data_IF_488272396724
#
_entry.id   IF_488272396724
#
_cell.length_a   1.000
_cell.length_b   1.000
_cell.length_c   1.000
_cell.angle_alpha   90.00
_cell.angle_beta   90.00
_cell.angle_gamma   90.00
#
_symmetry.space_group_name_H-M   'P 1'
#
loop_
_entity.id
_entity.type
_entity.pdbx_description
1 polymer ?
#
# COMPACT_ATOMS: atom_id res chain seq x y z
N UNK A 1 31.88 -1.70 -6.00
CA UNK A 1 31.42 -2.62 -6.16
C UNK A 1 31.73 -2.85 -7.69
N UNK A 2 32.08 -3.94 -8.36
CA UNK A 2 32.01 -4.35 -9.61
C UNK A 2 30.95 -3.71 -10.57
N UNK A 3 30.93 -2.66 -11.49
CA UNK A 3 29.86 -1.96 -12.22
C UNK A 3 29.21 -3.41 -13.06
N UNK A 4 30.04 -4.44 -13.01
CA UNK A 4 29.58 -5.65 -14.14
C UNK A 4 28.90 -6.67 -13.89
N UNK A 5 28.79 -6.55 -12.14
CA UNK A 5 27.61 -7.77 -11.14
C UNK A 5 26.42 -7.60 -11.91
N UNK A 6 25.73 -8.78 -12.19
CA UNK A 6 24.09 -8.85 -12.91
C UNK A 6 23.55 -9.28 -11.53
N UNK A 7 22.33 -8.72 -11.50
CA UNK A 7 21.19 -8.97 -10.90
C UNK A 7 20.08 -9.54 -11.80
N UNK A 8 19.57 -10.86 -10.94
CA UNK A 8 18.83 -11.10 -11.63
C UNK A 8 17.19 -11.15 -11.01
N UNK A 9 16.59 -10.04 -11.01
CA UNK A 9 15.20 -9.58 -10.30
C UNK A 9 13.44 -10.20 -10.81
N UNK A 10 13.13 -10.76 -9.90
CA UNK A 10 12.13 -12.12 -10.49
C UNK A 10 10.80 -11.18 -9.97
N UNK A 11 10.11 -10.71 -11.04
CA UNK A 11 8.89 -9.72 -11.11
C UNK A 11 8.76 -8.22 -11.25
N UNK A 12 8.25 -8.20 -12.62
CA UNK A 12 8.66 -6.52 -13.02
C UNK A 12 7.27 -5.99 -13.01
N UNK A 13 6.29 -6.07 -11.29
CA UNK A 13 5.92 -5.13 -10.48
C UNK A 13 6.19 -3.91 -10.48
N UNK A 14 5.21 -3.04 -9.68
CA UNK A 14 6.19 -1.62 -8.82
C UNK A 14 7.44 -1.64 -8.51
N UNK A 15 7.39 -2.13 -7.54
CA UNK A 15 8.48 -2.40 -6.94
C UNK A 15 10.11 -3.11 -7.68
N UNK A 16 9.93 -4.31 -8.44
CA UNK A 16 10.58 -4.94 -9.21
C UNK A 16 11.47 -3.70 -10.46
N UNK A 17 10.05 -2.99 -10.81
CA UNK A 17 10.99 -2.05 -12.03
C UNK A 17 11.40 -0.97 -11.22
N UNK A 18 11.21 -0.19 -10.46
CA UNK A 18 11.60 1.10 -9.69
C UNK A 18 13.15 0.19 -9.30
N UNK A 19 13.43 -0.58 -8.61
CA UNK A 19 14.77 -1.80 -8.56
C UNK A 19 15.24 -1.91 -9.40
N UNK A 20 14.83 -2.23 -10.59
CA UNK A 20 15.80 -2.44 -11.89
C UNK A 20 15.82 -1.37 -12.48
N UNK A 21 15.29 -0.54 -12.21
CA UNK A 21 15.39 1.04 -13.28
C UNK A 21 16.62 1.61 -11.96
N UNK A 22 16.38 2.02 -10.64
CA UNK A 22 17.80 2.19 -10.24
C UNK A 22 18.71 1.52 -10.36
N UNK A 23 18.71 -0.10 -10.03
CA UNK A 23 20.09 -0.68 -10.28
C UNK A 23 20.61 -0.66 -11.60
N UNK A 24 20.45 -0.45 -12.69
CA UNK A 24 20.49 -0.50 -13.79
C UNK A 24 21.14 0.89 -14.11
N UNK A 25 20.65 2.45 -13.85
CA UNK A 25 21.10 3.75 -13.07
C UNK A 25 22.73 3.82 -12.36
N UNK A 26 22.50 2.36 -11.26
CA UNK A 26 24.08 2.62 -10.78
C UNK A 26 25.11 1.53 -11.70
N UNK A 27 24.82 1.01 -12.71
CA UNK A 27 25.60 0.26 -13.76
C UNK A 27 25.24 -0.83 -13.61
N UNK A 28 24.86 -1.67 -12.64
CA UNK A 28 24.52 -3.22 -12.88
C UNK A 28 24.25 -3.31 -13.66
N UNK A 29 24.57 -4.66 -14.54
CA UNK A 29 23.63 -5.31 -15.28
C UNK A 29 22.02 -6.21 -14.71
N UNK A 30 20.79 -6.19 -15.61
CA UNK A 30 19.59 -6.13 -14.80
C UNK A 30 19.09 -7.47 -15.81
N UNK A 31 18.72 -8.18 -15.48
CA UNK A 31 17.66 -8.95 -16.01
C UNK A 31 16.41 -9.27 -15.35
N UNK A 32 15.33 -8.45 -16.09
CA UNK A 32 13.89 -8.20 -15.05
C UNK A 32 12.84 -9.21 -16.29
N UNK A 33 12.40 -10.10 -14.96
CA UNK A 33 11.76 -11.03 -15.83
C UNK A 33 10.12 -11.04 -14.61
N UNK A 34 9.25 -11.03 -16.08
CA UNK A 34 7.42 -11.13 -15.79
C UNK A 34 6.97 -12.27 -16.22
N UNK A 35 5.78 -12.66 -15.39
CA UNK A 35 5.31 -13.52 -15.78
C UNK A 35 4.33 -13.26 -16.93
N UNK A 36 3.46 -12.19 -16.77
CA UNK A 36 2.32 -11.38 -17.70
C UNK A 36 2.77 -11.21 -18.96
N UNK A 37 1.99 -10.78 -19.75
CA UNK A 37 2.15 -9.98 -20.95
C UNK A 37 2.86 -8.64 -21.01
N UNK A 38 3.33 -8.13 -21.42
CA UNK A 38 3.24 -6.95 -21.57
C UNK A 38 2.57 -6.11 -21.45
N UNK A 39 2.00 -5.11 -20.19
CA UNK A 39 0.78 -4.64 -19.70
C UNK A 39 0.83 -3.50 -21.00
N UNK A 40 2.12 -2.55 -21.53
CA UNK A 40 1.95 -2.07 -22.20
C UNK A 40 1.56 -2.14 -24.05
N UNK A 41 1.06 -3.32 -24.05
CA UNK A 41 1.01 -4.27 -25.11
C UNK A 41 -0.51 -4.78 -25.58
N UNK A 42 -0.78 -4.96 -23.84
CA UNK A 42 -2.55 -5.84 -23.74
C UNK A 42 -3.69 -4.83 -24.01
N UNK A 43 -4.49 -4.92 -24.46
CA UNK A 43 -5.68 -3.96 -23.88
C UNK A 43 -5.88 -4.53 -22.19
N UNK A 44 -5.35 -4.32 -21.56
CA UNK A 44 -5.93 -4.73 -20.28
C UNK A 44 -6.97 -3.56 -20.11
N UNK A 45 -8.36 -4.13 -20.49
CA UNK A 45 -9.42 -3.55 -20.19
C UNK A 45 -9.49 -2.18 -18.64
N UNK A 46 -9.83 -1.29 -19.03
CA UNK A 46 -9.47 0.21 -18.16
C UNK A 46 -10.99 0.04 -16.77
N UNK A 47 -11.10 -1.50 -17.02
CA UNK A 47 -11.78 -1.74 -15.51
C UNK A 47 -11.09 -2.55 -14.40
N UNK A 48 -9.67 -2.64 -14.92
CA UNK A 48 -8.86 -3.30 -14.10
C UNK A 48 -8.05 -2.86 -12.87
N UNK A 49 -7.34 -1.35 -13.45
CA UNK A 49 -5.95 -1.18 -12.90
C UNK A 49 -6.71 0.00 -11.17
N UNK A 50 -6.16 -1.40 -10.21
CA UNK A 50 -6.72 -0.61 -9.38
C UNK A 50 -5.86 0.47 -8.99
N UNK A 51 -6.14 1.57 -8.48
CA UNK A 51 -5.39 3.05 -8.25
C UNK A 51 -5.08 2.83 -6.88
N UNK A 52 -3.64 3.56 -6.99
CA UNK A 52 -3.07 3.56 -5.56
C UNK A 52 -2.91 5.15 -5.17
N UNK A 53 -3.14 4.81 -3.47
CA UNK A 53 -2.52 5.96 -2.64
C UNK A 53 -1.35 6.46 -2.81
N UNK A 54 -0.92 7.42 -3.51
CA UNK A 54 0.83 7.86 -3.55
C UNK A 54 1.38 8.74 -2.65
N UNK A 55 1.79 8.63 -1.86
CA UNK A 55 2.18 9.51 -0.38
C UNK A 55 3.44 9.60 -0.84
N UNK A 56 4.60 10.33 0.14
CA UNK A 56 5.29 10.95 -0.06
C UNK A 56 6.57 10.26 0.29
N UNK A 57 6.54 9.03 0.77
CA UNK A 57 7.34 7.68 0.51
C UNK A 57 7.53 7.51 -0.93
N UNK A 58 6.61 6.65 -1.39
CA UNK A 58 6.24 6.57 -2.99
C UNK A 58 6.69 7.51 -3.62
N UNK A 59 6.74 9.36 -3.58
CA UNK A 59 7.37 9.93 -3.84
C UNK A 59 9.07 10.12 -3.87
N UNK A 60 9.69 9.75 -2.74
CA UNK A 60 10.84 9.41 -2.56
C UNK A 60 11.43 9.12 -3.61
N UNK A 61 10.75 7.44 -3.64
CA UNK A 61 11.46 6.48 -4.28
C UNK A 61 11.27 6.42 -5.80
N UNK A 62 10.57 7.40 -6.72
CA UNK A 62 10.48 8.29 -7.83
C UNK A 62 11.27 9.31 -7.97
N UNK A 63 11.35 10.42 -6.94
CA UNK A 63 12.86 11.03 -6.79
C UNK A 63 13.90 10.35 -6.94
N UNK A 64 14.22 9.33 -6.15
CA UNK A 64 15.93 8.39 -6.39
C UNK A 64 16.26 8.13 -7.50
N UNK A 65 14.95 7.94 -8.93
CA UNK A 65 15.15 7.44 -10.09
C UNK A 65 14.96 8.67 -11.19
N UNK A 66 14.68 9.98 -10.78
CA UNK A 66 14.17 11.25 -11.43
C UNK A 66 13.58 11.38 -12.37
N UNK A 67 12.36 10.72 -11.83
CA UNK A 67 10.92 10.38 -12.52
C UNK A 67 10.05 11.18 -12.15
N UNK A 68 10.37 12.09 -11.15
CA UNK A 68 8.98 13.44 -10.13
C UNK A 68 8.45 13.67 -11.08
N UNK A 69 9.24 14.99 -12.56
CA UNK A 69 8.31 15.37 -13.38
C UNK A 69 7.68 14.59 -14.37
N UNK A 70 7.87 13.26 -14.91
CA UNK A 70 7.03 12.61 -15.29
C UNK A 70 5.94 11.37 -14.94
N UNK A 71 6.14 11.59 -13.51
CA UNK A 71 4.88 11.29 -12.58
C UNK A 71 3.52 12.12 -12.69
N UNK A 72 3.99 13.35 -12.11
CA UNK A 72 3.13 14.10 -11.84
C UNK A 72 1.96 14.62 -12.52
N UNK A 73 2.00 14.27 -14.00
CA UNK A 73 0.73 14.10 -14.92
C UNK A 73 -0.27 12.78 -14.82
N UNK A 74 0.64 11.60 -13.77
CA UNK A 74 0.04 10.75 -13.55
C UNK A 74 -0.72 10.84 -12.80
N UNK A 75 -1.04 11.73 -11.58
CA UNK A 75 -1.30 11.95 -10.36
C UNK A 75 -2.81 13.02 -10.26
N UNK A 76 -3.56 12.48 -9.43
CA UNK A 76 -4.98 12.93 -9.05
C UNK A 76 -5.14 13.51 -7.76
N UNK A 77 -4.35 14.89 -7.23
CA UNK A 77 -4.36 15.34 -5.41
C UNK A 77 -5.62 14.89 -5.04
N UNK A 78 -5.61 14.31 -3.88
CA UNK A 78 -6.76 13.88 -3.15
C UNK A 78 -6.63 15.21 -1.96
N UNK A 79 -7.05 15.74 -1.26
CA UNK A 79 -6.94 17.00 -0.21
C UNK A 79 -7.30 16.12 1.07
N UNK A 80 -8.52 15.13 0.80
CA UNK A 80 -9.20 14.62 2.01
C UNK A 80 -9.57 13.29 1.28
N UNK A 81 -10.75 12.99 2.71
CA UNK A 81 -11.49 12.06 2.74
C UNK A 81 -13.24 12.62 2.42
N UNK A 82 -13.88 12.17 1.38
CA UNK A 82 -15.20 12.66 1.52
C UNK A 82 -16.36 11.30 1.99
N UNK A 83 -16.46 11.70 2.96
CA UNK A 83 -17.49 10.58 3.69
C UNK A 83 -18.89 10.21 3.21
N UNK A 84 -19.43 10.23 2.80
CA UNK A 84 -20.75 9.34 2.54
C UNK A 84 -21.67 8.34 3.99
N UNK A 85 -22.19 9.62 4.65
CA UNK A 85 -23.21 8.63 5.94
C UNK A 85 -24.10 7.77 4.70
N UNK A 86 -25.32 7.18 5.55
CA UNK A 86 -26.50 6.48 5.22
C UNK A 86 -27.33 6.35 4.37
N UNK A 87 -27.93 8.19 4.82
CA UNK A 87 -28.61 9.20 3.97
C UNK A 87 -27.90 9.74 2.80
N UNK A 88 -27.06 9.35 2.69
CA UNK A 88 -26.04 9.81 1.33
C UNK A 88 -25.57 11.49 1.38
N UNK A 89 -26.05 12.15 2.51
CA UNK A 89 -25.28 13.84 2.67
C UNK A 89 -23.00 12.99 3.11
N UNK A 90 -22.99 14.06 2.57
CA UNK A 90 -21.63 14.29 2.43
C UNK A 90 -20.70 14.87 3.61
N UNK A 91 -19.70 14.94 3.46
CA UNK A 91 -18.75 15.89 4.47
C UNK A 91 -17.12 15.53 4.12
N UNK A 92 -16.84 16.78 3.90
CA UNK A 92 -15.51 16.37 3.69
C UNK A 92 -14.49 16.25 4.84
N UNK A 93 -13.32 15.23 4.98
CA UNK A 93 -12.28 15.56 5.89
C UNK A 93 -11.14 15.13 5.80
N UNK A 94 -10.39 16.51 6.00
CA UNK A 94 -8.98 16.72 5.15
C UNK A 94 -7.76 15.26 5.73
N UNK A 95 -7.18 15.14 5.61
CA UNK A 95 -6.00 14.52 6.11
C UNK A 95 -5.41 14.68 7.22
N UNK A 96 -4.78 16.20 6.66
CA UNK A 96 -3.99 17.25 8.11
C UNK A 96 -4.81 18.12 8.08
N UNK A 97 -4.08 19.06 9.49
CA UNK A 97 -4.76 20.49 9.39
C UNK A 97 -3.83 21.33 8.28
N UNK A 98 -2.79 20.77 7.83
CA UNK A 98 -1.84 21.60 6.50
C UNK A 98 -2.59 21.39 5.12
N UNK A 99 -2.75 22.34 4.50
CA UNK A 99 -3.65 21.93 3.30
C UNK A 99 -2.37 21.70 2.44
N UNK A 100 -1.16 21.94 2.36
CA UNK A 100 -0.36 21.02 1.27
C UNK A 100 0.24 19.32 1.73
N UNK A 101 -0.26 18.94 2.75
CA UNK A 101 -0.50 17.56 2.73
C UNK A 101 -1.53 17.12 2.08
N UNK A 102 -1.17 16.22 1.14
CA UNK A 102 -2.09 15.38 0.08
C UNK A 102 -1.42 14.23 -0.34
N UNK A 103 -2.47 13.37 -0.28
CA UNK A 103 -1.93 11.97 -1.04
C UNK A 103 -2.42 12.27 -2.45
N UNK A 104 -1.72 11.50 -3.73
CA UNK A 104 -2.11 11.16 -5.08
C UNK A 104 -3.38 10.05 -5.37
N UNK A 105 -3.85 9.92 -6.25
CA UNK A 105 -4.42 9.33 -6.93
C UNK A 105 -3.45 9.04 -8.11
N UNK A 106 -2.77 7.78 -8.57
CA UNK A 106 -2.30 7.26 -9.24
C UNK A 106 -2.64 5.91 -9.97
N UNK A 107 -3.08 5.69 -11.25
CA UNK A 107 -3.04 4.28 -11.60
C UNK A 107 -1.94 3.52 -11.46
N UNK A 108 -1.80 2.47 -11.03
CA UNK A 108 -0.92 1.69 -10.96
C UNK A 108 -0.16 0.94 -12.03
N UNK A 109 -1.21 0.82 -13.43
CA UNK A 109 -0.80 0.59 -14.38
C UNK A 109 0.09 1.71 -15.12
N UNK A 110 -0.48 2.78 -15.29
CA UNK A 110 0.33 3.57 -15.82
C UNK A 110 1.45 4.11 -15.40
N UNK A 111 1.69 4.10 -14.04
CA UNK A 111 2.71 3.99 -12.81
C UNK A 111 3.91 3.30 -13.42
N UNK A 112 3.27 1.78 -13.56
CA UNK A 112 4.16 0.53 -13.59
C UNK A 112 5.18 0.66 -15.56
N UNK A 113 3.90 1.17 -16.51
CA UNK A 113 3.78 1.46 -17.41
C UNK A 113 5.40 2.87 -17.67
N UNK A 114 5.07 3.85 -16.96
CA UNK A 114 6.31 4.39 -17.05
C UNK A 114 7.81 4.07 -16.30
N UNK A 115 7.97 3.20 -15.35
CA UNK A 115 9.26 2.58 -14.98
C UNK A 115 9.60 1.34 -15.57
N UNK A 116 8.48 0.97 -16.64
CA UNK A 116 9.22 -0.64 -17.62
C UNK A 116 9.62 -0.04 -18.86
N UNK A 117 9.41 1.45 -19.48
CA UNK A 117 9.68 2.44 -20.58
C UNK A 117 10.89 3.38 -20.28
N UNK A 118 11.23 3.26 -19.08
CA UNK A 118 12.44 3.94 -18.46
C UNK A 118 13.42 3.22 -18.12
N UNK A 119 13.53 1.58 -17.94
CA UNK A 119 14.56 0.75 -17.86
C UNK A 119 14.51 0.10 -19.04
N UNK A 120 13.62 -0.19 -19.98
CA UNK A 120 14.34 -0.71 -21.77
C UNK A 120 15.42 0.69 -22.26
N UNK A 121 15.30 1.84 -22.09
CA UNK A 121 16.14 2.48 -22.23
C UNK A 121 17.31 2.74 -21.89
N UNK A 122 17.85 1.77 -20.85
CA UNK A 122 19.32 1.00 -20.09
C UNK A 122 20.05 0.24 -20.94
N UNK A 123 21.28 0.18 -21.62
CA UNK A 123 21.60 -0.41 -22.25
C UNK A 123 22.37 -1.88 -21.64
N UNK A 124 21.89 -1.58 -20.37
CA UNK A 124 22.86 -2.64 -19.59
C UNK A 124 20.84 -3.28 -18.62
N UNK A 125 20.05 -3.50 -18.91
CA UNK A 125 18.86 -3.80 -18.65
C UNK A 125 18.29 -4.36 -19.60
N UNK A 126 17.24 -5.70 -19.20
CA UNK A 126 16.68 -6.48 -19.72
C UNK A 126 15.43 -6.73 -19.36
N UNK A 127 13.95 -6.62 -19.96
CA UNK A 127 13.07 -7.35 -19.61
C UNK A 127 12.68 -8.35 -20.25
N UNK A 128 11.98 -9.60 -19.62
CA UNK A 128 11.85 -10.76 -20.23
C UNK A 128 10.24 -10.56 -19.63
N UNK A 129 9.50 -10.72 -20.72
CA UNK A 129 7.71 -11.07 -20.57
C UNK A 129 7.27 -12.69 -20.53
N UNK A 130 6.29 -13.20 -20.00
CA UNK A 130 5.73 -14.40 -20.33
C UNK A 130 6.77 -15.50 -19.41
N UNK A 131 7.19 -14.81 -18.50
CA UNK A 131 8.14 -16.12 -18.39
C UNK A 131 7.90 -16.28 -16.52
N UNK A 132 6.92 -17.40 -16.37
CA UNK A 132 6.10 -17.74 -14.50
C UNK A 132 7.67 -18.74 -14.10
N UNK A 133 7.88 -17.89 -12.85
CA UNK A 133 8.56 -18.49 -12.20
C UNK A 133 8.38 -19.70 -11.25
N UNK A 134 9.25 -20.94 -11.59
CA UNK A 134 8.28 -22.25 -10.75
C UNK A 134 9.68 -22.88 -9.88
N UNK A 135 11.07 -22.45 -10.07
CA UNK A 135 12.06 -22.72 -9.09
C UNK A 135 12.77 -21.85 -9.08
N UNK A 136 13.66 -21.80 -7.68
CA UNK A 136 14.70 -20.92 -7.23
C UNK A 136 16.11 -21.82 -6.79
N UNK A 137 17.13 -21.46 -6.79
CA UNK A 137 17.68 -21.97 -6.39
C UNK A 137 18.41 -20.77 -5.65
N UNK A 138 18.30 -20.64 -4.47
CA UNK A 138 18.85 -19.85 -3.36
C UNK A 138 20.37 -19.23 -3.49
N UNK A 139 20.88 -20.66 -3.05
CA UNK A 139 22.46 -20.35 -3.34
C UNK A 139 22.94 -20.18 -4.09
N UNK A 140 22.87 -20.62 -5.24
CA UNK A 140 23.41 -19.68 -7.01
C UNK A 140 22.75 -18.84 -7.30
N UNK A 141 21.71 -17.96 -7.00
CA UNK A 141 21.25 -17.21 -7.54
C UNK A 141 20.83 -17.51 -9.03
N UNK A 142 19.98 -18.87 -9.24
CA UNK A 142 19.20 -19.25 -10.61
C UNK A 142 17.89 -19.44 -10.31
N UNK A 143 17.13 -19.35 -11.48
CA UNK A 143 15.80 -19.68 -11.61
C UNK A 143 15.20 -20.20 -12.56
N UNK A 144 14.39 -20.92 -12.59
CA UNK A 144 13.72 -21.76 -13.51
C UNK A 144 12.15 -21.44 -13.80
N UNK A 145 12.26 -20.67 -14.94
CA UNK A 145 11.27 -19.88 -15.20
C UNK A 145 10.57 -20.47 -16.99
N UNK A 146 9.16 -20.73 -16.82
CA UNK A 146 8.26 -21.36 -17.79
C UNK A 146 7.84 -20.34 -18.32
N UNK A 147 7.50 -20.60 -19.76
CA UNK A 147 7.20 -19.62 -21.11
C UNK A 147 5.75 -20.26 -20.78
N UNK A 148 4.67 -18.88 -20.40
CA UNK A 148 2.91 -19.00 -20.39
C UNK A 148 2.50 -19.59 -21.52
N UNK A 149 2.78 -19.25 -22.42
CA UNK A 149 2.13 -20.10 -23.83
C UNK A 149 2.93 -21.36 -24.22
N UNK A 150 4.18 -21.56 -23.99
CA UNK A 150 4.72 -22.81 -24.79
C UNK A 150 5.08 -23.48 -24.28
N UNK A 151 4.96 -23.30 -22.48
CA UNK A 151 5.57 -24.01 -21.71
C UNK A 151 7.56 -24.27 -21.99
N UNK A 152 7.43 -24.02 -23.00
CA UNK A 152 9.43 -24.13 -22.78
C UNK A 152 9.86 -23.37 -21.57
N UNK A 153 10.38 -24.44 -20.46
CA UNK A 153 11.17 -23.96 -19.31
C UNK A 153 12.38 -23.93 -19.72
N UNK A 154 13.44 -22.35 -18.94
CA UNK A 154 14.46 -21.64 -19.49
C UNK A 154 14.94 -21.34 -17.89
N UNK A 155 16.63 -21.46 -17.73
CA UNK A 155 17.41 -21.29 -16.82
C UNK A 155 17.69 -19.81 -16.84
N UNK A 156 17.81 -19.05 -15.98
CA UNK A 156 18.25 -17.89 -15.76
C UNK A 156 18.98 -18.15 -14.15
N UNK A 157 20.44 -16.76 -14.86
CA UNK A 157 21.36 -17.05 -13.19
C UNK A 157 21.54 -15.56 -13.42
N UNK A 158 21.87 -15.23 -12.05
CA UNK A 158 23.05 -14.09 -11.73
C UNK A 158 23.66 -13.87 -10.34
N UNK A 159 24.93 -12.82 -10.37
CA UNK A 159 25.46 -12.90 -9.43
C UNK A 159 24.70 -13.18 -8.03
N UNK A 160 23.25 -12.26 -8.47
CA UNK A 160 22.47 -12.10 -7.24
C UNK A 160 20.80 -11.90 -7.61
N UNK A 161 19.94 -12.41 -6.76
CA UNK A 161 18.39 -12.52 -7.62
C UNK A 161 17.84 -12.08 -6.19
N UNK A 162 16.61 -11.48 -6.62
CA UNK A 162 15.75 -10.83 -6.03
C UNK A 162 14.62 -10.58 -6.31
N UNK A 163 13.88 -11.12 -5.31
CA UNK A 163 12.22 -11.50 -5.31
C UNK A 163 11.94 -10.51 -5.23
N UNK A 164 10.87 -10.11 -6.35
CA UNK A 164 9.66 -8.57 -6.20
C UNK A 164 8.55 -9.40 -6.97
N UNK A 165 8.29 -10.49 -6.57
CA UNK A 165 7.28 -11.41 -7.43
C UNK A 165 5.79 -11.26 -6.63
N UNK A 166 5.75 -10.39 -5.36
CA UNK A 166 4.50 -9.99 -4.93
C UNK A 166 4.02 -10.90 -3.79
N UNK A 167 3.06 -10.93 -3.00
CA UNK A 167 2.15 -11.55 -1.97
C UNK A 167 2.15 -13.68 -2.32
N UNK A 168 2.40 -14.06 -3.55
CA UNK A 168 2.73 -14.96 -3.94
C UNK A 168 3.72 -15.54 -3.94
N UNK A 169 4.58 -14.81 -4.07
CA UNK A 169 6.25 -14.90 -4.07
C UNK A 169 6.91 -16.52 -4.17
N UNK A 170 7.27 -16.74 -5.41
CA UNK A 170 7.82 -18.19 -5.64
C UNK A 170 9.08 -18.22 -5.13
N UNK A 171 10.31 -17.05 -5.01
CA UNK A 171 11.45 -16.77 -4.23
C UNK A 171 10.93 -17.12 -2.75
N UNK A 172 10.16 -16.93 -1.51
CA UNK A 172 9.21 -16.60 -0.91
C UNK A 172 9.37 -18.15 -0.60
N UNK A 173 8.27 -18.70 -0.91
CA UNK A 173 8.30 -20.69 -0.73
C UNK A 173 9.43 -20.89 -1.17
N UNK A 174 10.59 -21.14 -1.79
CA UNK A 174 11.47 -21.26 -2.22
C UNK A 174 12.34 -21.26 -0.94
N UNK A 175 12.71 -20.26 0.17
CA UNK A 175 13.01 -20.23 1.12
C UNK A 175 12.60 -21.02 2.15
N UNK A 176 11.29 -20.91 2.19
CA UNK A 176 10.11 -21.86 3.58
C UNK A 176 10.50 -23.30 2.97
N UNK A 177 10.90 -23.55 2.00
CA UNK A 177 11.10 -25.06 1.68
C UNK A 177 12.47 -25.72 1.88
N UNK A 178 13.44 -24.38 1.83
CA UNK A 178 14.95 -24.87 2.54
C UNK A 178 14.78 -25.43 3.84
N UNK A 179 14.99 -26.78 4.04
CA UNK A 179 15.03 -27.22 5.60
C UNK A 179 16.56 -26.75 6.31
N UNK A 180 17.12 -25.98 5.64
CA UNK A 180 18.63 -25.89 6.39
C UNK A 180 18.30 -24.37 6.74
N UNK A 181 17.22 -23.56 6.31
CA UNK A 181 16.99 -22.01 6.29
C UNK A 181 16.30 -22.15 7.88
N UNK A 182 16.46 -21.28 8.86
CA UNK A 182 15.41 -21.35 10.24
C UNK A 182 14.36 -19.91 10.04
N UNK A 183 13.81 -20.48 8.48
CA UNK A 183 12.72 -19.18 7.82
C UNK A 183 11.55 -19.47 8.63
N UNK A 184 10.79 -18.30 8.61
CA UNK A 184 9.75 -18.00 9.54
C UNK A 184 8.43 -17.28 8.59
N UNK A 185 7.69 -17.73 8.56
CA UNK A 185 6.58 -17.22 8.04
C UNK A 185 5.20 -16.86 8.44
N UNK A 186 4.70 -15.84 8.17
CA UNK A 186 3.21 -15.80 8.83
C UNK A 186 2.28 -14.99 7.91
N UNK A 187 1.73 -15.82 7.34
CA UNK A 187 0.48 -15.01 6.58
C UNK A 187 -0.92 -15.18 7.51
N UNK A 188 -1.25 -14.14 7.25
CA UNK A 188 -2.51 -13.55 7.67
C UNK A 188 -3.52 -13.11 7.05
N UNK A 189 -4.89 -13.69 6.74
CA UNK A 189 -5.80 -13.60 5.84
C UNK A 189 -7.02 -13.12 6.86
N UNK A 190 -7.63 -11.57 6.45
CA UNK A 190 -8.61 -11.29 7.11
C UNK A 190 -10.30 -12.26 6.85
N UNK A 191 -11.14 -12.44 7.63
CA UNK A 191 -12.71 -12.87 6.77
C UNK A 191 -12.87 -12.02 5.98
N UNK A 192 -12.91 -11.25 5.62
CA UNK A 192 -13.19 -9.98 4.26
C UNK A 192 -11.60 -10.19 3.09
N UNK A 193 -12.90 -10.10 1.91
CA UNK A 193 -12.14 -9.59 0.65
C UNK A 193 -12.25 -8.49 0.32
N UNK A 194 -12.45 -8.42 -0.95
CA UNK A 194 -12.20 -6.90 -1.69
C UNK A 194 -13.00 -7.27 -3.23
N UNK A 195 -13.74 -6.75 -3.51
CA UNK A 195 -14.26 -6.68 -5.08
C UNK A 195 -14.06 -5.39 -5.81
N UNK A 196 -14.00 -5.18 -7.00
CA UNK A 196 -13.38 -3.69 -7.76
C UNK A 196 -14.69 -3.82 -8.48
N UNK A 197 -15.28 -2.35 -8.93
CA UNK A 197 -15.68 -1.96 -9.20
C UNK A 197 -15.53 -0.87 -9.28
N UNK A 198 -16.96 -0.04 -10.40
CA UNK A 198 -16.33 1.27 -11.20
C UNK A 198 -17.78 2.15 -11.27
N UNK A 199 -17.55 3.46 -11.21
CA UNK A 199 -18.15 4.43 -11.57
C UNK A 199 -17.32 5.19 -12.69
N UNK A 200 -18.14 5.19 -14.09
CA UNK A 200 -17.80 5.82 -15.58
C UNK A 200 -17.58 7.15 -14.98
N UNK A 201 -16.72 8.19 -16.02
CA UNK A 201 -17.00 9.03 -16.40
C UNK A 201 -18.36 9.37 -17.08
N UNK A 202 -18.46 10.97 -16.89
CA UNK A 202 -19.69 11.64 -16.85
C UNK A 202 -19.85 12.29 -18.05
N UNK A 203 -20.90 12.65 -18.86
CA UNK A 203 -21.37 12.60 -20.18
C UNK A 203 -21.26 14.09 -19.81
N UNK A 204 -21.67 14.66 -19.32
CA UNK A 204 -21.58 16.72 -18.92
C UNK A 204 -20.16 16.91 -18.47
N UNK A 205 -20.20 16.16 -17.00
CA UNK A 205 -18.94 16.72 -16.69
C UNK A 205 -18.42 15.82 -16.12
N UNK A 206 -16.92 15.95 -16.60
CA UNK A 206 -15.83 14.87 -16.80
C UNK A 206 -15.92 13.90 -15.42
N UNK A 207 -16.31 13.98 -13.99
CA UNK A 207 -16.25 13.41 -13.06
C UNK A 207 -17.56 14.03 -12.41
N UNK A 208 -17.87 12.51 -11.65
CA UNK A 208 -19.65 12.50 -11.69
C UNK A 208 -19.66 12.78 -9.82
N UNK A 209 -18.65 12.32 -9.36
CA UNK A 209 -18.71 12.63 -7.85
C UNK A 209 -17.12 13.63 -7.94
N UNK A 210 -17.11 14.50 -6.50
CA UNK A 210 -15.99 15.31 -5.97
C UNK A 210 -14.41 14.50 -6.08
N UNK A 211 -13.58 14.97 -7.70
CA UNK A 211 -12.42 14.61 -7.91
C UNK A 211 -11.36 14.40 -7.12
N UNK A 212 -11.42 15.52 -6.29
CA UNK A 212 -10.13 15.98 -5.38
C UNK A 212 -10.22 15.34 -3.98
N UNK A 213 -10.76 13.99 -3.41
CA UNK A 213 -10.72 13.05 -2.72
C UNK A 213 -10.95 11.87 -2.85
N UNK A 214 -10.43 10.80 -1.50
CA UNK A 214 -10.81 9.65 -1.56
C UNK A 214 -12.29 9.54 -0.79
N UNK A 215 -13.42 9.45 -1.71
CA UNK A 215 -14.43 9.11 -0.96
C UNK A 215 -14.73 7.32 -0.27
N UNK A 216 -15.18 7.50 0.87
CA UNK A 216 -15.65 6.47 1.54
C UNK A 216 -17.11 6.36 2.15
N UNK A 217 -17.36 5.05 1.91
CA UNK A 217 -18.81 4.88 2.32
C UNK A 217 -18.99 3.64 3.79
N UNK A 218 -19.13 3.97 5.23
CA UNK A 218 -18.47 2.95 5.77
C UNK A 218 -20.01 3.02 6.58
N UNK A 219 -20.17 1.32 6.16
CA UNK A 219 -20.75 0.82 6.62
C UNK A 219 -21.20 -0.26 7.44
N UNK A 220 -20.30 -0.28 8.86
CA UNK A 220 -20.28 -1.02 9.39
C UNK A 220 -19.18 -1.80 9.23
N UNK A 221 -19.11 -3.44 9.03
CA UNK A 221 -18.56 -4.37 8.93
C UNK A 221 -17.94 -4.10 7.27
N UNK A 222 -18.82 -3.38 6.41
CA UNK A 222 -18.81 -3.19 5.04
C UNK A 222 -18.33 -2.36 4.62
N UNK A 223 -17.39 -1.76 3.51
CA UNK A 223 -17.50 -0.58 3.20
C UNK A 223 -17.17 -0.15 2.01
N UNK A 224 -17.31 0.57 1.06
CA UNK A 224 -17.30 1.25 -0.74
C UNK A 224 -16.01 2.35 -0.33
N UNK A 225 -15.21 2.17 -1.03
CA UNK A 225 -14.31 3.42 -1.16
C UNK A 225 -13.98 3.30 -2.96
N UNK A 226 -13.65 5.02 -2.96
CA UNK A 226 -13.73 5.34 -4.55
C UNK A 226 -12.59 5.93 -4.87
N UNK A 227 -11.51 5.78 -5.62
CA UNK A 227 -10.42 6.98 -6.04
C UNK A 227 -10.48 7.25 -7.51
N UNK A 228 -10.08 8.57 -8.07
CA UNK A 228 -9.98 9.22 -9.13
C UNK A 228 -9.30 8.79 -10.34
N UNK A 229 -9.94 8.14 -11.46
CA UNK A 229 -8.77 7.65 -12.15
C UNK A 229 -8.60 9.15 -13.39
N UNK A 230 -7.41 9.75 -14.18
CA UNK A 230 -7.49 10.62 -15.21
C UNK A 230 -8.58 11.04 -15.92
N UNK A 231 -9.00 9.80 -16.86
CA UNK A 231 -10.08 10.05 -17.84
C UNK A 231 -11.74 10.27 -17.12
N UNK A 232 -11.61 10.33 -15.91
CA UNK A 232 -12.99 10.89 -15.26
C UNK A 232 -13.70 9.94 -14.32
N UNK A 233 -13.24 8.91 -15.14
CA UNK A 233 -13.78 7.59 -13.80
C UNK A 233 -13.13 7.09 -12.53
N UNK A 234 -13.90 6.61 -11.84
CA UNK A 234 -13.58 5.87 -10.41
C UNK A 234 -12.84 4.42 -10.33
N UNK A 235 -12.11 4.26 -10.09
CA UNK A 235 -12.01 2.66 -8.90
C UNK A 235 -12.52 2.86 -7.93
N UNK A 236 -13.40 1.90 -7.94
CA UNK A 236 -14.00 1.83 -6.54
C UNK A 236 -14.02 0.60 -6.18
N UNK A 237 -14.11 -0.30 -4.70
CA UNK A 237 -13.30 -1.47 -4.20
C UNK A 237 -14.56 -1.53 -2.72
N UNK A 238 -15.08 -2.38 -3.41
CA UNK A 238 -16.03 -3.05 -2.08
C UNK A 238 -15.43 -3.64 -0.79
N UNK A 239 -15.22 -3.57 0.46
CA UNK A 239 -14.64 -4.65 1.26
C UNK A 239 -15.95 -5.15 1.76
N UNK A 240 -15.82 -6.38 2.16
CA UNK A 240 -17.34 -7.07 2.99
C UNK A 240 -16.83 -8.89 3.40
N UNK A 241 -17.34 -9.24 4.77
CA UNK A 241 -17.10 -10.58 4.55
C UNK A 241 -17.18 -11.20 4.02
N UNK A 242 -16.57 -12.70 3.32
CA UNK A 242 -17.15 -13.70 2.97
C UNK A 242 -18.33 -13.82 2.82
N UNK A 243 -18.45 -14.75 4.63
CA UNK A 243 -19.47 -15.31 5.03
C UNK A 243 -20.25 -14.90 6.05
N UNK A 244 -19.51 -14.11 7.09
CA UNK A 244 -20.02 -13.31 8.17
C UNK A 244 -20.82 -12.20 8.65
N UNK A 245 -21.55 -11.67 9.30
CA UNK A 245 -22.43 -10.94 9.50
C UNK A 245 -24.03 -11.14 8.70
N UNK A 246 -25.16 -10.00 8.59
CA UNK A 246 -26.02 -9.59 7.91
C UNK A 246 -25.86 -9.88 6.60
N UNK A 247 -24.90 -9.03 6.31
CA UNK A 247 -24.30 -8.84 4.91
C UNK A 247 -23.02 -9.42 3.99
N UNK A 248 -22.90 -10.05 3.46
CA UNK A 248 -21.63 -10.73 3.25
C UNK A 248 -21.60 -11.26 1.61
N UNK A 249 -20.70 -11.77 0.82
CA UNK A 249 -20.27 -11.78 -0.26
C UNK A 249 -21.22 -13.35 -1.01
N UNK A 250 -21.28 -13.98 -0.11
CA UNK A 250 -21.70 -16.01 -0.20
C UNK A 250 -23.69 -15.58 -0.29
N UNK A 251 -24.38 -14.33 -0.14
CA UNK A 251 -25.62 -13.99 -0.26
C UNK A 251 -26.09 -12.75 -1.46
N UNK A 252 -24.69 -12.06 -1.62
CA UNK A 252 -24.88 -11.38 -3.56
C UNK A 252 -24.62 -12.00 -4.61
N UNK A 253 -25.43 -13.65 -4.69
CA UNK A 253 -24.98 -14.16 -5.89
C UNK A 253 -26.31 -14.10 -7.28
N UNK A 254 -26.96 -13.10 -6.88
CA UNK A 254 -28.34 -12.80 -7.79
C UNK A 254 -28.16 -10.96 -8.29
N UNK A 255 -28.51 -10.95 -9.61
CA UNK A 255 -28.36 -9.05 -9.62
C UNK A 255 -29.06 -8.95 -8.76
N UNK A 256 -30.41 -9.57 -8.35
CA UNK A 256 -31.82 -9.06 -7.34
C UNK A 256 -31.02 -8.54 -6.11
N UNK A 257 -30.29 -9.66 -5.55
CA UNK A 257 -29.31 -9.78 -4.19
C UNK A 257 -28.48 -8.27 -4.23
N UNK A 258 -28.00 -8.24 -5.57
CA UNK A 258 -26.47 -7.41 -5.42
C UNK A 258 -27.24 -5.72 -5.50
N UNK A 259 -28.45 -5.62 -6.55
CA UNK A 259 -28.72 -4.51 -6.27
C UNK A 259 -29.79 -3.98 -5.33
N UNK A 260 -30.65 -5.15 -4.77
CA UNK A 260 -31.28 -4.46 -3.33
C UNK A 260 -30.20 -4.03 -2.24
N UNK A 261 -28.97 -4.94 -2.18
CA UNK A 261 -27.94 -4.75 -0.92
C UNK A 261 -27.43 -3.36 -1.73
N UNK A 262 -26.86 -2.75 -2.58
CA UNK A 262 -26.82 -1.36 -3.10
C UNK A 262 -27.84 -0.04 -2.51
N UNK A 263 -29.33 -0.61 -3.16
CA UNK A 263 -30.07 0.48 -3.02
C UNK A 263 -29.97 0.48 -1.45
N UNK A 264 -30.17 0.00 -0.18
CA UNK A 264 -30.21 -0.36 1.08
C UNK A 264 -28.91 0.57 1.45
N UNK A 265 -28.00 -0.29 1.09
CA UNK A 265 -26.72 0.34 1.80
C UNK A 265 -25.61 1.42 1.13
N UNK A 266 -25.86 1.41 0.03
CA UNK A 266 -25.07 2.78 -1.01
C UNK A 266 -26.02 3.09 -2.04
N UNK A 267 -26.93 4.10 -1.53
CA UNK A 267 -28.24 4.43 -3.04
C UNK A 267 -27.66 5.58 -3.66
N UNK A 268 -26.72 6.84 -2.99
CA UNK A 268 -26.35 7.30 -3.99
C UNK A 268 -24.74 7.31 -4.51
N UNK A 269 -24.14 6.23 -4.27
CA UNK A 269 -22.63 5.42 -5.28
C UNK A 269 -23.85 4.76 -6.38
N UNK A 270 -24.93 3.65 -5.92
CA UNK A 270 -25.55 2.81 -6.81
C UNK A 270 -25.90 4.05 -8.41
N UNK A 271 -27.03 4.83 -8.10
CA UNK A 271 -26.90 5.98 -8.79
C UNK A 271 -25.60 6.76 -9.99
N UNK A 272 -24.54 6.24 -9.37
CA UNK A 272 -23.39 6.61 -10.38
C UNK A 272 -22.50 5.25 -10.99
N UNK A 273 -23.09 3.73 -10.55
CA UNK A 273 -22.88 2.89 -11.29
C UNK A 273 -23.52 2.21 -11.93
N UNK A 274 -23.44 2.53 -13.19
CA UNK A 274 -24.95 1.87 -14.15
C UNK A 274 -24.10 0.59 -14.71
N UNK A 275 -22.94 0.46 -14.50
CA UNK A 275 -22.15 -1.10 -14.75
C UNK A 275 -22.33 -2.40 -13.59
N UNK A 276 -22.98 -1.70 -12.21
CA UNK A 276 -22.63 -2.12 -11.36
C UNK A 276 -22.47 -3.88 -11.48
N UNK A 277 -23.89 -4.30 -12.09
CA UNK A 277 -24.01 -5.79 -12.01
C UNK A 277 -22.72 -6.68 -13.04
N UNK A 278 -22.39 -6.10 -14.24
CA UNK A 278 -21.23 -6.93 -14.98
C UNK A 278 -20.11 -6.43 -14.26
N UNK A 279 -19.91 -5.54 -13.55
CA UNK A 279 -18.22 -5.54 -12.56
C UNK A 279 -18.73 -6.71 -11.81
N UNK A 280 -19.76 -6.24 -10.79
CA UNK A 280 -19.58 -7.72 -9.72
C UNK A 280 -19.69 -9.12 -10.58
N UNK A 281 -20.41 -9.69 -11.51
CA UNK A 281 -20.47 -10.76 -12.11
C UNK A 281 -19.09 -11.15 -12.80
N UNK A 282 -18.41 -9.79 -13.39
CA UNK A 282 -16.76 -10.09 -14.17
C UNK A 282 -16.08 -10.03 -12.83
N UNK A 283 -15.98 -9.16 -12.21
CA UNK A 283 -14.86 -8.98 -11.42
C UNK A 283 -14.25 -9.94 -10.51
N UNK A 284 -13.31 -10.66 -9.79
CA UNK A 284 -13.39 -11.90 -9.11
C UNK A 284 -13.33 -11.25 -7.56
N UNK A 285 -13.66 -11.96 -6.55
CA UNK A 285 -13.26 -11.32 -5.08
C UNK A 285 -12.45 -12.22 -4.46
N UNK A 286 -11.17 -10.91 -3.95
CA UNK A 286 -9.76 -11.36 -3.97
C UNK A 286 -9.97 -11.08 -2.53
N UNK A 287 -8.74 -12.03 -1.88
CA UNK A 287 -8.48 -12.19 -0.59
C UNK A 287 -7.56 -10.84 0.22
N UNK A 288 -7.84 -10.57 1.57
CA UNK A 288 -6.96 -9.44 1.75
C UNK A 288 -6.07 -10.46 2.93
N UNK A 289 -4.98 -10.21 3.07
CA UNK A 289 -3.44 -10.69 3.40
C UNK A 289 -2.16 -10.26 3.94
N UNK A 290 -2.11 -10.42 4.95
CA UNK A 290 -0.50 -9.86 5.56
C UNK A 290 0.58 -10.91 5.64
N UNK A 291 1.70 -10.47 5.00
CA UNK A 291 2.85 -11.22 5.13
C UNK A 291 3.65 -10.97 5.76
N UNK A 292 4.31 -11.52 6.96
CA UNK A 292 5.30 -11.10 7.68
C UNK A 292 6.31 -12.27 7.38
N UNK A 293 7.76 -12.22 6.68
CA UNK A 293 8.38 -13.21 7.31
C UNK A 293 10.19 -12.75 7.13
N UNK A 294 10.54 -13.96 8.02
CA UNK A 294 12.18 -13.51 8.50
C UNK A 294 13.07 -15.09 8.10
N UNK A 295 14.53 -14.73 7.84
CA UNK A 295 15.42 -13.75 7.03
C UNK A 295 14.74 -13.86 5.84
N UNK A 296 14.94 -12.42 5.27
CA UNK A 296 15.02 -11.85 3.89
C UNK A 296 15.74 -12.29 2.90
N UNK A 297 17.12 -12.98 3.33
CA UNK A 297 18.60 -13.38 2.46
C UNK A 297 19.03 -14.58 2.58
N UNK A 298 19.86 -15.18 1.78
CA UNK A 298 20.19 -16.12 1.59
C UNK A 298 21.63 -15.67 1.22
N UNK A 299 22.82 -15.87 1.90
CA UNK A 299 24.31 -16.30 1.89
C UNK A 299 24.46 -14.61 1.02
N UNK A 300 24.09 -14.11 1.06
CA UNK A 300 24.46 -13.12 -0.16
C UNK A 300 24.12 -13.20 -1.19
N UNK A 301 23.37 -13.96 -1.81
CA UNK A 301 22.80 -14.25 -3.13
C UNK A 301 21.43 -14.16 -3.67
N UNK A 302 20.43 -14.26 -2.52
CA UNK A 302 19.40 -14.27 -2.65
C UNK A 302 18.48 -13.39 -1.85
N UNK A 303 17.77 -12.10 -2.35
CA UNK A 303 16.92 -11.42 -1.16
C UNK A 303 15.37 -11.30 -1.49
N UNK A 304 14.64 -11.21 -0.74
CA UNK A 304 13.41 -10.76 -0.73
C UNK A 304 12.70 -9.30 -0.47
N UNK A 305 12.20 -8.53 -1.59
CA UNK A 305 12.05 -7.25 -1.70
C UNK A 305 10.28 -6.86 -1.94
N UNK A 306 9.87 -5.73 -1.08
CA UNK A 306 8.34 -5.24 -0.99
C UNK A 306 7.40 -6.56 -1.18
N UNK A 307 5.99 -6.83 -1.36
CA UNK A 307 5.52 -7.56 -1.50
C UNK A 307 5.67 -9.18 -1.11
N UNK A 308 6.89 -9.64 -1.91
CA UNK A 308 6.99 -10.75 -2.00
C UNK A 308 7.87 -10.95 -0.30
N UNK A 309 8.00 -10.07 0.85
CA UNK A 309 8.94 -10.37 1.74
C UNK A 309 7.46 -9.76 2.87
N UNK A 310 6.73 -8.83 2.52
CA UNK A 310 6.03 -8.19 3.67
C UNK A 310 5.20 -7.58 3.08
N UNK A 311 3.54 -8.42 2.29
CA UNK A 311 2.35 -8.09 1.91
C UNK A 311 1.69 -7.79 3.02
N UNK A 312 1.09 -6.46 2.73
CA UNK A 312 0.12 -5.79 3.69
C UNK A 312 -1.66 -5.70 2.67
N UNK A 313 -2.20 -5.46 3.94
CA UNK A 313 -3.92 -5.63 3.25
C UNK A 313 -3.91 -3.95 2.82
N UNK A 314 -4.87 -3.34 2.29
CA UNK A 314 -4.59 -1.80 1.52
C UNK A 314 -5.26 -1.13 2.46
N UNK A 315 -5.98 -1.05 3.61
CA UNK A 315 -6.81 0.22 4.88
C UNK A 315 -5.68 0.98 4.91
N UNK A 316 -4.12 1.21 4.62
CA UNK A 316 -3.41 2.27 5.41
C UNK A 316 -3.15 3.15 3.38
N UNK A 317 -3.25 2.42 2.46
CA UNK A 317 -2.86 2.67 1.52
C UNK A 317 -1.02 2.84 1.08
N UNK A 318 -0.41 1.87 2.01
CA UNK A 318 1.04 2.30 2.11
C UNK A 318 1.66 1.09 1.45
N UNK A 319 1.47 0.16 0.73
CA UNK A 319 1.65 -1.07 0.16
C UNK A 319 3.11 -0.81 -0.77
N UNK A 320 2.34 -0.11 -1.80
CA UNK A 320 3.47 0.36 -2.78
C UNK A 320 4.51 1.66 -2.02
N UNK A 321 4.00 2.24 -1.53
CA UNK A 321 4.76 3.52 -1.02
C UNK A 321 5.96 2.68 0.09
N UNK A 322 5.60 1.67 0.97
CA UNK A 322 6.75 0.76 1.72
C UNK A 322 7.34 -0.01 1.00
N UNK A 323 7.04 -0.58 -0.19
CA UNK A 323 7.75 -1.64 -1.24
C UNK A 323 8.72 -0.78 -2.19
N UNK A 324 8.43 0.58 -2.10
CA UNK A 324 9.24 2.25 -3.07
C UNK A 324 10.20 2.27 -2.21
N UNK A 325 9.92 3.01 -0.76
CA UNK A 325 11.00 3.19 0.48
C UNK A 325 11.92 1.91 0.96
N UNK A 326 11.45 0.56 0.18
CA UNK A 326 12.32 -0.55 0.41
C UNK A 326 13.48 0.03 -0.74
N UNK A 327 13.49 0.01 -2.15
CA UNK A 327 14.31 0.26 -2.99
C UNK A 327 15.18 1.78 -2.27
N UNK A 328 14.68 2.20 -1.69
CA UNK A 328 15.53 3.79 -0.94
C UNK A 328 16.15 3.08 0.31
N UNK A 329 16.01 2.50 0.50
CA UNK A 329 16.55 2.07 1.97
C UNK A 329 17.87 0.99 1.15
N UNK A 330 17.44 0.71 0.46
CA UNK A 330 18.43 -0.19 -0.30
C UNK A 330 19.49 0.25 -1.00
N UNK A 331 19.37 1.30 -1.65
CA UNK A 331 20.43 2.06 -2.16
C UNK A 331 20.98 3.03 -1.36
N UNK A 332 20.85 3.33 -0.36
CA UNK A 332 21.56 3.75 0.66
C UNK A 332 22.11 2.72 1.32
N UNK A 333 21.79 1.40 1.54
CA UNK A 333 22.88 0.67 1.87
C UNK A 333 23.85 -0.27 1.46
N UNK A 334 23.62 0.26 -0.15
CA UNK A 334 24.81 -0.01 -0.93
C UNK A 334 25.44 0.99 -0.91
N UNK A 335 25.24 2.20 -0.57
CA UNK A 335 26.30 3.71 -0.70
C UNK A 335 27.55 3.16 0.85
N UNK A 336 26.71 2.75 1.62
CA UNK A 336 27.03 2.40 3.06
C UNK A 336 28.52 1.31 3.19
N UNK A 337 28.10 -0.32 2.17
CA UNK A 337 28.68 -1.53 2.45
C UNK A 337 29.34 -1.90 0.60
N UNK A 338 30.27 -1.48 0.75
CA UNK A 338 31.05 -1.56 -0.46
C UNK A 338 31.03 -3.00 -0.81
N UNK A 339 30.67 -3.60 -1.36
CA UNK A 339 30.82 -4.95 -2.70
C UNK A 339 30.52 -6.77 -1.77
N UNK A 340 29.93 -6.52 -0.52
CA UNK A 340 30.12 -7.55 0.18
C UNK A 340 28.56 -7.11 0.40
N UNK A 341 27.49 -8.57 -0.33
CA UNK A 341 26.13 -8.70 -0.53
C UNK A 341 25.52 -9.41 0.71
N UNK A 342 26.58 -9.95 1.66
CA UNK A 342 25.68 -10.51 2.81
C UNK A 342 25.67 -9.34 3.38
N UNK A 343 26.54 -8.43 3.93
CA UNK A 343 26.53 -7.27 4.87
C UNK A 343 25.28 -6.08 4.01
N UNK A 344 25.67 -6.32 2.98
CA UNK A 344 24.34 -5.27 2.48
C UNK A 344 23.13 -6.07 2.65
N UNK A 345 22.73 -6.93 2.73
CA UNK A 345 21.59 -8.22 2.59
C UNK A 345 21.09 -8.07 4.13
N UNK A 346 21.87 -8.30 4.85
CA UNK A 346 21.55 -8.13 6.73
C UNK A 346 21.00 -7.02 7.25
N UNK A 347 22.28 -6.03 6.70
CA UNK A 347 21.78 -4.47 7.16
C UNK A 347 20.44 -3.69 6.55
N UNK A 348 20.21 -4.51 5.41
CA UNK A 348 18.70 -3.77 4.50
C UNK A 348 17.66 -4.27 5.39
N UNK A 349 17.75 -6.08 5.61
CA UNK A 349 16.59 -6.30 6.63
C UNK A 349 16.49 -5.84 7.56
N UNK A 350 17.55 -5.76 8.18
CA UNK A 350 17.68 -5.14 9.56
C UNK A 350 16.73 -3.45 9.99
N UNK A 351 17.03 -2.75 9.07
CA UNK A 351 16.78 -1.30 8.88
C UNK A 351 14.80 -1.60 8.44
N UNK A 352 14.96 -2.22 7.63
CA UNK A 352 13.32 -2.16 6.85
C UNK A 352 12.26 -3.60 7.69
N UNK A 353 12.93 -4.41 8.36
CA UNK A 353 11.91 -5.68 8.78
C UNK A 353 10.90 -4.93 10.08
N UNK A 354 11.46 -3.96 10.73
CA UNK A 354 10.69 -3.63 12.07
C UNK A 354 9.57 -2.53 11.37
N UNK A 355 9.99 -1.86 10.31
CA UNK A 355 9.18 -0.92 9.56
C UNK A 355 7.81 -1.59 8.89
N UNK A 356 8.49 -2.45 7.87
CA UNK A 356 7.08 -3.13 7.11
C UNK A 356 6.86 -4.28 8.08
N UNK A 357 6.90 -4.54 9.32
CA UNK A 357 5.76 -5.36 10.27
C UNK A 357 5.18 -4.67 10.90
N UNK A 358 5.36 -3.24 11.20
CA UNK A 358 5.09 -2.11 11.77
C UNK A 358 3.55 -1.52 11.19
N UNK A 359 4.29 -1.24 9.38
CA UNK A 359 2.72 -0.72 8.89
C UNK A 359 2.09 -1.38 8.38
N UNK A 360 2.22 -3.30 8.61
CA UNK A 360 1.22 -4.30 8.29
C UNK A 360 0.28 -4.21 9.09
N UNK A 361 0.84 -4.27 10.77
CA UNK A 361 0.03 -4.02 11.56
C UNK A 361 -0.90 -2.69 11.79
N UNK A 362 -0.25 -1.65 11.32
CA UNK A 362 -1.17 -0.20 11.20
C UNK A 362 -1.95 -0.63 10.36
N UNK A 363 -1.97 -1.43 8.70
CA UNK A 363 -3.04 -1.39 7.99
C UNK A 363 -3.97 -2.21 8.90
N UNK A 364 -3.80 -3.23 9.34
CA UNK A 364 -4.70 -4.16 10.42
C UNK A 364 -5.89 -2.98 10.93
N UNK A 365 -5.01 -2.15 11.94
CA UNK A 365 -5.55 -1.54 13.64
C UNK A 365 -6.90 -0.03 12.71
N UNK A 366 -5.91 0.14 11.20
CA UNK A 366 -6.92 0.97 9.95
C UNK A 366 -8.05 0.27 9.63
N UNK A 367 -8.29 -0.95 9.95
CA UNK A 367 -9.20 -1.79 9.40
C UNK A 367 -10.34 -2.00 10.71
N UNK A 368 -9.52 -2.04 11.53
CA UNK A 368 -10.64 -1.85 12.94
C UNK A 368 -11.54 -1.13 13.24
N UNK A 369 -10.22 0.63 13.39
CA UNK A 369 -10.59 1.51 12.94
C UNK A 369 -11.98 2.14 12.28
N UNK A 370 -11.83 1.96 11.28
CA UNK A 370 -12.37 2.43 10.15
C UNK A 370 -14.04 1.70 10.15
N UNK A 371 -14.00 0.21 10.65
CA UNK A 371 -15.04 -0.75 10.48
C UNK A 371 -15.97 -0.28 12.28
N UNK A 372 -14.91 0.13 13.30
CA UNK A 372 -15.86 0.22 14.66
C UNK A 372 -16.38 1.82 15.09
N UNK A 373 -15.32 2.46 14.58
CA UNK A 373 -14.96 3.55 15.16
C UNK A 373 -15.49 4.86 14.78
N UNK A 374 -15.71 4.84 13.58
CA UNK A 374 -16.13 6.07 12.14
C UNK A 374 -17.02 6.40 13.22
N UNK A 375 -18.60 6.50 13.57
CA UNK A 375 -19.25 6.22 14.51
C UNK A 375 -19.70 6.71 15.85
N UNK A 376 -18.43 6.28 16.38
CA UNK A 376 -19.07 6.24 17.81
C UNK A 376 -18.07 8.15 18.43
N UNK A 377 -18.93 8.33 18.99
CA UNK A 377 -18.65 9.88 19.41
C UNK A 377 -17.68 10.20 19.89
N UNK A 378 -17.07 9.13 20.85
CA UNK A 378 -15.41 9.86 21.47
C UNK A 378 -14.59 9.85 20.37
N UNK A 379 -14.61 8.77 19.50
CA UNK A 379 -13.77 9.53 18.84
C UNK A 379 -13.54 10.11 17.41
N UNK A 380 -14.90 10.97 17.33
CA UNK A 380 -15.40 12.09 16.53
C UNK A 380 -14.68 13.22 17.35
N UNK A 381 -14.94 13.07 18.72
CA UNK A 381 -13.94 14.26 19.19
C UNK A 381 -12.76 14.30 19.22
N UNK A 382 -11.96 12.98 19.23
CA UNK A 382 -10.50 12.86 19.11
C UNK A 382 -10.32 13.43 18.00
N UNK A 383 -10.73 12.90 16.44
CA UNK A 383 -10.53 13.67 15.41
C UNK A 383 -10.54 15.13 15.17
N UNK A 384 -11.73 15.65 16.14
CA UNK A 384 -11.55 17.11 15.93
C UNK A 384 -10.30 17.75 16.83
N UNK A 385 -10.16 17.29 18.20
CA UNK A 385 -8.93 17.66 18.62
C UNK A 385 -8.17 17.61 17.92
N UNK A 386 -7.57 16.58 17.22
CA UNK A 386 -6.41 16.01 16.49
C UNK A 386 -6.19 17.05 15.36
N UNK A 387 -7.14 17.59 14.71
CA UNK A 387 -7.33 18.56 13.65
C UNK A 387 -7.10 19.61 13.94
N UNK A 388 -7.89 19.99 15.29
CA UNK A 388 -7.31 21.25 15.90
C UNK A 388 -6.03 21.56 16.36
N UNK A 389 -5.24 20.57 16.77
CA UNK A 389 -3.76 20.69 17.75
C UNK A 389 -2.93 21.01 15.87
N UNK A 390 -3.32 20.18 14.78
CA UNK A 390 -2.43 20.28 13.38
C UNK A 390 -2.59 21.06 13.45
N UNK A 391 -3.68 22.04 12.94
CA UNK A 391 -3.60 23.67 12.29
C UNK A 391 -3.17 24.03 13.19
N UNK A 392 -3.15 24.33 14.61
CA UNK A 392 -2.68 25.55 15.70
C UNK A 392 -0.95 25.90 15.86
N UNK A 393 -1.20 24.01 16.31
CA UNK A 393 0.34 23.40 16.48
C UNK A 393 0.99 22.23 15.83
N UNK A 394 1.26 22.33 14.04
CA UNK A 394 1.85 21.67 13.34
C UNK A 394 3.09 20.90 13.55
N UNK A 395 3.71 21.92 14.21
CA UNK A 395 5.25 21.50 14.20
C UNK A 395 5.10 20.44 15.61
N UNK A 396 4.44 21.02 16.25
CA UNK A 396 4.37 20.22 17.71
C UNK A 396 3.28 18.77 18.07
N UNK A 397 2.85 18.76 17.08
CA UNK A 397 1.68 17.72 16.87
C UNK A 397 1.48 17.15 15.71
N UNK A 398 1.53 15.97 15.34
CA UNK A 398 0.91 15.10 13.83
C UNK A 398 0.32 13.73 14.37
N UNK A 399 -1.33 13.94 14.03
CA UNK A 399 -1.74 12.48 14.44
C UNK A 399 -0.73 11.38 13.90
N UNK A 400 -1.65 9.72 14.16
CA UNK A 400 -0.93 8.69 13.67
C UNK A 400 -1.08 8.40 11.87
N UNK A 401 -2.18 9.07 11.88
CA UNK A 401 -2.22 9.43 10.32
C UNK A 401 -1.28 10.09 9.65
N UNK A 402 -1.15 11.23 9.76
CA UNK A 402 0.45 12.41 9.32
C UNK A 402 1.60 11.47 9.66
N UNK A 403 1.83 10.92 11.24
CA UNK A 403 3.14 10.35 11.38
C UNK A 403 3.59 9.46 10.34
N UNK A 404 2.64 8.45 9.69
CA UNK A 404 2.86 7.15 8.62
C UNK A 404 2.83 7.30 7.35
N UNK A 405 1.66 9.18 6.85
CA UNK A 405 1.43 9.23 5.70
C UNK A 405 2.83 10.45 5.27
N UNK A 406 2.91 11.18 6.18
CA UNK A 406 3.61 12.28 5.52
C UNK A 406 4.86 12.90 6.28
N UNK A 407 5.33 12.17 7.24
CA UNK A 407 6.56 11.74 7.52
C UNK A 407 7.34 11.24 7.66
N UNK A 408 7.89 10.77 6.39
CA UNK A 408 8.95 10.21 5.87
C UNK A 408 10.22 9.98 6.24
N UNK A 409 10.60 11.16 7.40
CA UNK A 409 11.73 10.63 7.65
C UNK A 409 12.01 10.28 9.29
N UNK A 410 10.51 9.72 9.77
CA UNK A 410 10.13 8.63 10.86
C UNK A 410 9.62 7.40 9.94
N UNK A 411 10.90 6.77 10.36
CA UNK A 411 10.13 5.13 10.11
C UNK A 411 8.76 4.45 10.94
N UNK A 412 8.26 3.62 10.20
CA UNK A 412 6.93 3.26 10.27
C UNK A 412 6.75 2.32 11.72
N UNK A 413 7.88 1.76 12.05
CA UNK A 413 7.59 1.42 13.71
C UNK A 413 7.52 2.47 15.04
N UNK A 414 8.21 3.52 14.26
CA UNK A 414 8.52 4.59 15.49
C UNK A 414 7.03 5.54 15.04
N UNK A 415 6.48 5.69 13.88
CA UNK A 415 5.83 6.59 13.49
C UNK A 415 4.47 5.64 14.35
N UNK A 416 3.98 4.04 14.49
CA UNK A 416 3.20 3.12 15.24
C UNK A 416 3.26 3.10 16.71
N UNK A 417 4.36 3.30 17.01
CA UNK A 417 4.44 3.17 18.54
C UNK A 417 4.06 4.43 19.46
N UNK A 418 4.56 6.20 18.76
CA UNK A 418 3.97 6.98 19.30
C UNK A 418 2.57 7.29 18.65
N UNK A 419 2.21 7.40 17.11
CA UNK A 419 0.71 7.01 17.22
C UNK A 419 -0.47 6.22 18.30
N UNK A 420 0.19 5.20 18.22
CA UNK A 420 -0.56 4.25 19.25
C UNK A 420 -0.58 5.25 20.68
N UNK A 421 0.30 5.79 21.39
CA UNK A 421 0.27 5.88 22.32
C UNK A 421 -0.54 7.73 22.36
N UNK A 422 -0.02 7.95 21.13
CA UNK A 422 -1.26 9.24 21.24
C UNK A 422 -2.64 9.04 21.05
N UNK A 423 -2.77 7.84 20.27
CA UNK A 423 -4.62 7.55 20.03
C UNK A 423 -5.16 6.89 21.95
N UNK A 424 -4.33 6.72 22.86
CA UNK A 424 -4.55 6.09 23.71
C UNK A 424 -4.49 6.91 24.95
N UNK A 425 -3.70 7.69 24.79
CA UNK A 425 -3.79 9.44 25.71
C UNK A 425 -5.29 10.12 25.27
N UNK A 426 -4.78 10.33 24.32
CA UNK A 426 -6.02 11.45 24.03
C UNK A 426 -7.40 10.69 24.31
N UNK A 427 -8.11 9.56 24.22
CA UNK A 427 -9.09 8.85 24.44
C UNK A 427 -9.19 8.87 25.88
N UNK A 428 -8.44 8.27 26.60
CA UNK A 428 -8.73 8.46 27.90
C UNK A 428 -8.78 9.26 28.73
N UNK A 429 -7.83 10.66 27.99
CA UNK A 429 -8.23 11.94 28.72
C UNK A 429 -9.61 12.51 28.28
N UNK A 430 -9.96 11.89 27.12
CA UNK A 430 -11.32 12.52 27.06
C UNK A 430 -12.79 11.55 27.73
N UNK A 431 -12.47 10.50 27.85
CA UNK A 431 -13.28 9.11 28.81
C UNK A 431 -13.54 10.40 30.21
N UNK A 432 -12.18 10.47 30.80
CA UNK A 432 -12.02 10.88 32.02
C UNK A 432 -12.60 12.98 32.25
N UNK A 433 -12.81 13.19 31.26
CA UNK A 433 -13.05 14.33 31.26
C UNK A 433 -12.11 15.38 31.23
N UNK A 434 -11.07 14.72 31.05
CA UNK A 434 -9.79 16.13 31.20
C UNK A 434 -9.24 16.64 30.41
N UNK A 435 -10.02 17.13 29.29
CA UNK A 435 -10.02 17.46 28.42
C UNK A 435 -10.98 18.42 27.83
N UNK A 436 -11.73 19.04 29.31
CA UNK A 436 -12.89 19.84 28.79
C UNK A 436 -13.02 21.16 28.34
N UNK A 437 -14.46 21.58 27.53
CA UNK A 437 -14.32 22.85 27.03
C UNK A 437 -13.77 23.94 27.26
N UNK A 438 -13.51 24.38 28.82
CA UNK A 438 -13.06 25.27 29.81
C UNK A 438 -11.46 25.52 29.12
N UNK A 439 -10.78 24.44 29.25
CA UNK A 439 -9.30 24.22 28.74
C UNK A 439 -8.97 24.96 27.60
N UNK A 440 -8.03 25.82 27.26
CA UNK A 440 -7.33 26.17 26.11
C UNK A 440 -7.19 24.85 25.20
N UNK A 441 -6.44 25.19 24.18
CA UNK A 441 -6.37 24.56 23.06
C UNK A 441 -4.69 24.06 23.49
N UNK A 442 -4.06 24.75 23.95
CA UNK A 442 -2.24 24.44 24.23
C UNK A 442 -2.60 23.89 25.53
N UNK A 443 -3.24 24.16 26.47
CA UNK A 443 -3.33 23.45 27.89
C UNK A 443 -3.79 21.98 27.18
N UNK A 444 -4.63 21.48 26.52
CA UNK A 444 -5.01 20.20 25.97
C UNK A 444 -3.68 19.66 25.53
N UNK A 445 -3.31 20.10 24.41
CA UNK A 445 -2.36 19.71 24.01
C UNK A 445 -0.86 19.34 24.51
N UNK A 446 -0.95 20.24 25.72
CA UNK A 446 0.38 19.86 26.61
C UNK A 446 -0.09 18.89 27.89
N UNK A 447 -1.19 18.61 28.46
CA UNK A 447 -1.39 17.23 28.56
C UNK A 447 -1.66 15.73 27.94
N UNK A 448 -1.76 16.25 26.80
CA UNK A 448 -2.01 14.95 25.79
C UNK A 448 -0.44 14.79 25.55
N UNK A 449 0.20 15.83 25.38
CA UNK A 449 1.90 15.18 24.92
C UNK A 449 2.42 14.38 26.33
N UNK A 450 2.20 15.19 27.57
CA UNK A 450 2.40 14.22 28.98
C UNK A 450 2.02 13.10 29.04
N UNK A 451 0.60 12.59 28.69
CA UNK A 451 0.25 11.63 29.22
C UNK A 451 0.75 10.86 27.85
N UNK A 452 0.97 10.82 26.44
CA UNK A 452 1.39 10.55 25.75
C UNK A 452 2.82 9.87 25.95
N UNK A 453 3.99 11.05 26.55
CA UNK A 453 4.96 10.20 27.38
C UNK A 453 5.17 9.01 28.05
N UNK A 454 3.99 9.45 29.24
CA UNK A 454 3.90 8.28 30.18
C UNK A 454 3.60 7.24 29.51
N UNK A 455 2.65 6.60 28.47
CA UNK A 455 2.21 5.71 27.90
C UNK A 455 3.57 5.32 27.54
N UNK A 456 4.77 5.77 26.61
CA UNK A 456 5.74 5.88 25.77
C UNK A 456 6.75 5.46 26.66
N UNK A 457 6.98 6.00 28.51
CA UNK A 457 7.47 5.03 29.41
C UNK A 457 7.06 3.94 30.21
N UNK A 458 5.98 3.50 29.77
CA UNK A 458 5.51 2.42 30.44
C UNK A 458 4.97 2.58 32.06
N UNK A 459 4.89 4.22 32.21
CA UNK A 459 4.14 4.46 33.55
C UNK A 459 3.17 5.26 33.48
N UNK A 460 1.81 5.12 32.72
CA UNK A 460 0.53 5.30 32.63
C UNK A 460 -0.34 4.19 32.79
N UNK A 461 -1.05 4.13 33.70
CA UNK A 461 -1.35 3.16 34.07
C UNK A 461 -3.22 3.56 33.94
#
# INVERSE_FOLDING_TARGET
>A
MNKKEHILIVGAGLCGSLLALRMAQRGFKITLVEKRPDLRKSDISAGRSINLAFSNRGIKGISLVGLTKKTEPLCIPMNGRMIHDKTGETFFSPYSGNKSEYINSISRTDLNALLLNEVEKLPNAEIIFQQDCKDVDLKSAKAVFEHFETKKKTELSGDILIGTDGAGSVVRQSMEADSDMNFRVSEYFLEHGYKELSIPAGKTEKYRIFKNALHIWPRGENMLIALPNLDGSFTVTLFMSYKKGEQNFEQLKSEKSIKAYFEEFYPDALEQMPDLIKDFSQNPTSPLGTVKCSPWNVQGKSLLMGDSAHAIVPFYGQGMNASFEDVVVFDEVLDDFEGNWQQIFDEYEKRRKKDTDAIGDLAIDNFHEMKEHTAAPVFQQKRKLETAFEQEFPDEFASKYRLVTFREQIGYNQAMQRGRAQDKAILKLLENNELSDSLGLKEKLEKVNQATKKMLDGTFS
#
